data_IF_325013083863
#
_entry.id   IF_325013083863
#
_cell.length_a   1.000
_cell.length_b   1.000
_cell.length_c   1.000
_cell.angle_alpha   90.00
_cell.angle_beta   90.00
_cell.angle_gamma   90.00
#
_symmetry.space_group_name_H-M   'P 1'
#
loop_
_entity.id
_entity.type
_entity.pdbx_description
1 polymer ?
#
# COMPACT_ATOMS: atom_id res chain seq x y z
N UNK A 1 6.33 -22.58 -0.05
CA UNK A 1 5.23 -22.64 -1.44
C UNK A 1 5.49 -22.17 -2.77
N UNK A 2 5.81 -23.04 -3.71
CA UNK A 2 6.53 -23.27 -5.07
C UNK A 2 5.11 -22.85 -5.84
N UNK A 3 5.62 -21.48 -6.22
CA UNK A 3 4.64 -20.50 -7.50
C UNK A 3 4.38 -21.39 -8.48
N UNK A 4 4.32 -22.90 -8.83
CA UNK A 4 4.28 -23.09 -9.95
C UNK A 4 2.86 -22.54 -10.63
N UNK A 5 3.61 -21.47 -11.72
CA UNK A 5 2.63 -20.77 -12.76
C UNK A 5 3.51 -19.50 -12.97
N UNK A 6 4.33 -20.04 -13.60
CA UNK A 6 4.96 -18.45 -14.40
C UNK A 6 4.45 -17.81 -15.04
N UNK A 7 3.42 -17.97 -16.04
CA UNK A 7 2.24 -17.40 -17.06
C UNK A 7 2.04 -15.81 -16.30
N UNK A 8 1.43 -15.91 -14.76
CA UNK A 8 1.00 -14.84 -14.12
C UNK A 8 1.45 -14.41 -13.59
N UNK A 9 3.22 -14.76 -13.02
CA UNK A 9 3.99 -14.22 -12.39
C UNK A 9 4.10 -13.01 -12.36
N UNK A 10 4.11 -12.18 -13.37
CA UNK A 10 4.40 -10.58 -13.71
C UNK A 10 3.11 -9.89 -13.34
N UNK A 11 1.91 -10.61 -13.45
CA UNK A 11 0.61 -9.46 -13.44
C UNK A 11 0.87 -9.80 -11.62
N UNK A 12 0.43 -10.94 -11.30
CA UNK A 12 0.96 -10.89 -9.45
C UNK A 12 2.12 -9.81 -9.01
N UNK A 13 2.68 -10.08 -9.52
CA UNK A 13 3.57 -8.80 -9.08
C UNK A 13 3.53 -7.27 -9.13
N UNK A 14 2.25 -7.07 -10.24
CA UNK A 14 1.96 -5.90 -10.39
C UNK A 14 0.69 -5.39 -9.17
N UNK A 15 0.24 -6.99 -9.37
CA UNK A 15 -1.08 -6.80 -8.32
C UNK A 15 -0.30 -6.14 -6.93
N UNK A 16 0.62 -6.66 -6.31
CA UNK A 16 1.03 -6.48 -4.79
C UNK A 16 1.65 -5.31 -5.11
N UNK A 17 2.43 -4.74 -6.17
CA UNK A 17 3.18 -3.39 -6.19
C UNK A 17 1.73 -2.10 -5.95
N UNK A 18 0.28 -3.01 -6.96
CA UNK A 18 -0.73 -1.54 -6.86
C UNK A 18 -1.49 -1.84 -4.94
N UNK A 19 -1.16 -3.05 -4.71
CA UNK A 19 -2.11 -2.88 -3.47
C UNK A 19 -1.24 -2.19 -2.51
N UNK A 20 0.86 -2.56 -2.61
CA UNK A 20 1.75 -1.42 -1.98
C UNK A 20 1.35 -0.13 -1.98
N UNK A 21 1.00 0.25 -3.18
CA UNK A 21 0.84 1.72 -3.64
C UNK A 21 -0.56 2.42 -2.57
N UNK A 22 -1.26 1.67 -3.09
CA UNK A 22 -2.91 1.61 -2.22
C UNK A 22 -2.75 1.73 -1.25
N UNK A 23 -1.78 1.01 0.38
CA UNK A 23 -1.62 1.26 1.25
C UNK A 23 -0.65 2.27 1.80
N UNK A 24 -0.05 3.19 0.94
CA UNK A 24 0.93 4.20 1.06
C UNK A 24 -0.22 5.03 0.94
N UNK A 25 -0.84 5.21 0.52
CA UNK A 25 -2.21 5.84 -0.39
C UNK A 25 -2.67 6.27 1.06
N UNK A 26 -3.22 5.68 1.60
CA UNK A 26 -4.20 5.54 2.78
C UNK A 26 -3.65 5.65 4.17
N UNK A 27 -2.52 5.41 4.21
CA UNK A 27 -2.11 5.55 5.53
C UNK A 27 -1.52 7.24 5.03
N UNK A 28 -0.74 7.52 4.03
CA UNK A 28 -0.12 9.07 4.12
C UNK A 28 -1.89 9.94 3.92
N UNK A 29 -2.86 9.40 3.47
CA UNK A 29 -4.46 10.05 3.67
C UNK A 29 -4.62 10.52 5.54
N UNK A 30 -4.45 9.03 6.17
CA UNK A 30 -4.66 8.78 7.39
C UNK A 30 -3.75 9.84 8.39
N UNK A 31 -2.28 10.02 7.96
CA UNK A 31 -1.44 10.67 9.08
C UNK A 31 -2.01 12.54 8.87
N UNK A 32 -2.16 12.53 6.84
CA UNK A 32 -2.17 14.25 6.90
C UNK A 32 -3.90 14.78 7.64
N UNK A 33 -4.56 14.20 7.32
CA UNK A 33 -5.99 14.35 7.96
C UNK A 33 -5.78 13.98 9.54
N UNK A 34 -4.89 13.17 10.53
CA UNK A 34 -4.75 14.08 12.18
C UNK A 34 -3.71 14.98 11.74
N UNK A 35 -2.96 15.01 11.22
CA UNK A 35 -2.04 16.22 11.21
C UNK A 35 -3.05 17.48 11.14
N UNK A 36 -3.56 17.61 10.18
CA UNK A 36 -4.54 18.35 9.98
C UNK A 36 -6.22 19.12 11.30
N UNK A 37 -6.63 17.71 11.99
CA UNK A 37 -7.04 18.03 12.84
C UNK A 37 -6.22 18.27 14.02
N UNK A 38 -4.81 18.38 14.46
CA UNK A 38 -3.98 18.49 15.38
C UNK A 38 -3.75 20.55 14.91
N UNK A 39 -3.49 20.63 13.93
CA UNK A 39 -3.26 22.10 13.60
C UNK A 39 -4.50 22.98 13.65
N UNK A 40 -5.66 22.60 13.14
CA UNK A 40 -6.82 22.70 13.70
C UNK A 40 -7.68 23.05 15.44
N UNK A 41 -7.20 22.17 15.95
CA UNK A 41 -7.90 22.25 17.74
C UNK A 41 -6.75 22.72 18.42
N UNK A 42 -5.52 23.31 18.14
CA UNK A 42 -4.21 23.68 18.76
C UNK A 42 -4.50 25.47 18.84
N UNK A 43 -5.07 26.19 19.82
CA UNK A 43 -5.15 27.73 20.10
C UNK A 43 -4.02 27.98 20.07
N UNK A 44 -2.79 26.91 20.21
CA UNK A 44 -1.68 27.70 21.19
C UNK A 44 -0.24 26.99 20.20
N UNK A 45 -0.39 26.43 18.92
CA UNK A 45 0.51 25.90 18.18
C UNK A 45 1.50 26.37 17.34
N UNK A 46 2.56 26.70 17.85
CA UNK A 46 3.80 28.30 17.35
C UNK A 46 4.81 27.76 17.49
N UNK A 47 5.79 28.47 16.99
CA UNK A 47 7.17 27.61 16.79
C UNK A 47 7.60 26.74 16.11
N UNK A 48 8.57 26.72 16.81
CA UNK A 48 9.42 25.33 15.85
C UNK A 48 8.24 23.66 16.02
N UNK A 49 7.97 23.27 16.85
CA UNK A 49 6.26 22.27 16.75
C UNK A 49 5.41 22.60 15.64
N UNK A 50 4.54 23.94 15.22
CA UNK A 50 4.25 23.93 13.52
C UNK A 50 5.22 24.01 12.63
N UNK A 51 6.06 24.57 12.35
CA UNK A 51 6.98 24.03 11.47
C UNK A 51 7.69 22.91 11.02
N UNK A 52 7.69 21.54 12.10
CA UNK A 52 7.58 20.60 12.00
C UNK A 52 6.72 19.88 11.68
N UNK A 53 5.85 20.21 11.83
CA UNK A 53 4.00 19.18 11.43
C UNK A 53 3.37 20.31 10.24
N UNK A 54 4.22 21.05 9.64
CA UNK A 54 3.93 21.76 8.22
C UNK A 54 4.97 21.00 7.66
N UNK A 55 6.32 20.64 7.91
CA UNK A 55 7.14 19.85 7.21
C UNK A 55 6.36 18.82 7.35
N UNK A 56 6.43 17.88 8.25
CA UNK A 56 5.59 16.33 7.57
C UNK A 56 4.36 16.32 7.36
N UNK A 57 4.06 16.94 6.70
CA UNK A 57 2.54 17.90 5.95
C UNK A 57 3.03 17.77 4.29
N UNK A 58 4.11 18.60 4.18
CA UNK A 58 4.20 18.50 2.83
C UNK A 58 5.20 17.01 2.26
N UNK A 59 5.76 16.59 3.16
CA UNK A 59 6.12 15.46 2.98
C UNK A 59 5.55 14.52 2.70
N UNK A 60 4.26 14.44 3.23
CA UNK A 60 3.42 13.16 3.15
C UNK A 60 2.58 13.26 2.24
N UNK A 61 2.01 14.92 1.83
CA UNK A 61 1.60 14.99 0.12
C UNK A 61 2.42 14.91 -1.01
N UNK A 62 3.86 14.89 -0.75
CA UNK A 62 4.37 14.60 -2.15
C UNK A 62 4.70 12.83 -1.53
N UNK A 63 4.64 12.50 -1.10
CA UNK A 63 4.77 10.91 -0.72
C UNK A 63 3.29 10.31 -1.42
N UNK A 64 2.24 10.67 -0.74
CA UNK A 64 0.96 10.86 -1.44
C UNK A 64 0.98 10.57 -2.95
N UNK A 65 1.43 11.86 -3.74
CA UNK A 65 1.47 12.15 -4.67
C UNK A 65 2.29 11.32 -6.05
N UNK A 66 3.57 10.88 -5.32
CA UNK A 66 4.19 9.79 -6.19
C UNK A 66 3.91 8.57 -5.58
N UNK A 67 2.95 7.90 -4.50
CA UNK A 67 2.22 7.18 -4.92
C UNK A 67 1.14 6.90 -5.43
N UNK A 68 -0.07 8.03 -5.92
CA UNK A 68 -0.55 8.39 -6.74
C UNK A 68 -0.43 8.29 -8.43
N UNK A 69 0.24 8.70 -8.97
CA UNK A 69 1.41 8.41 -9.97
C UNK A 69 2.16 7.10 -10.20
N UNK A 70 2.44 6.57 -9.06
CA UNK A 70 3.01 5.65 -9.54
C UNK A 70 1.45 4.29 -9.54
N UNK A 71 0.45 4.17 -8.88
CA UNK A 71 -0.80 3.23 -9.09
C UNK A 71 -1.45 3.74 -10.54
N UNK A 72 -1.22 5.01 -10.82
CA UNK A 72 -1.60 5.27 -12.32
C UNK A 72 -0.41 4.28 -13.49
N UNK A 73 0.30 4.59 -13.35
CA UNK A 73 1.33 3.83 -13.86
C UNK A 73 1.24 2.20 -14.06
N UNK A 74 1.35 1.68 -12.78
CA UNK A 74 0.72 0.18 -13.06
C UNK A 74 -0.60 0.22 -13.27
N UNK A 75 -1.43 0.36 -12.94
CA UNK A 75 -3.17 0.05 -13.74
C UNK A 75 -2.90 0.18 -15.02
N UNK A 76 -2.82 1.44 -15.42
CA UNK A 76 -2.95 1.99 -16.71
C UNK A 76 -1.75 1.86 -18.18
N UNK A 77 -0.67 1.76 -17.48
CA UNK A 77 0.78 1.01 -18.34
C UNK A 77 0.63 -0.38 -17.96
N UNK A 78 1.14 -0.67 -16.80
CA UNK A 78 2.47 -2.14 -16.94
C UNK A 78 1.01 -3.31 -16.46
N UNK A 79 0.12 -2.88 -15.79
CA UNK A 79 -1.49 -4.46 -15.52
C UNK A 79 -1.72 -4.41 -17.07
N UNK A 80 -2.36 -3.31 -17.81
CA UNK A 80 -2.82 -3.39 -19.45
C UNK A 80 -1.83 -4.32 -20.05
N UNK A 81 -0.46 -3.43 -20.47
CA UNK A 81 0.23 -4.17 -21.30
C UNK A 81 0.42 -5.85 -21.02
N UNK A 82 0.38 -6.08 -19.87
CA UNK A 82 -0.09 -7.85 -19.10
C UNK A 82 -0.61 -8.04 -19.66
N UNK A 83 -1.92 -7.70 -19.07
CA UNK A 83 -3.43 -8.06 -19.87
C UNK A 83 -3.48 -8.97 -20.89
N UNK A 84 -3.10 -7.52 -21.59
CA UNK A 84 -3.10 -7.65 -22.99
C UNK A 84 -1.96 -8.86 -24.05
N UNK A 85 -0.88 -9.91 -23.04
CA UNK A 85 -0.44 -10.27 -23.13
C UNK A 85 -0.48 -11.25 -23.04
N UNK A 86 -1.12 -11.61 -22.09
CA UNK A 86 -1.95 -12.81 -21.64
C UNK A 86 -3.37 -13.15 -22.09
N UNK A 87 -3.98 -12.18 -23.18
CA UNK A 87 -5.03 -12.59 -23.85
C UNK A 87 -6.65 -12.28 -23.04
N UNK A 88 -5.88 -12.08 -21.62
CA UNK A 88 -7.48 -11.58 -21.07
C UNK A 88 -8.21 -10.36 -21.67
N UNK A 89 -9.84 -10.88 -21.18
CA UNK A 89 -10.64 -9.70 -21.65
C UNK A 89 -10.96 -8.78 -20.62
N UNK A 90 -11.38 -7.74 -20.60
CA UNK A 90 -11.95 -6.53 -19.62
C UNK A 90 -10.75 -5.45 -19.60
N UNK A 91 -10.77 -4.49 -18.77
CA UNK A 91 -9.76 -3.64 -18.46
C UNK A 91 -9.18 -4.02 -16.86
N UNK A 92 -7.64 -3.14 -16.91
CA UNK A 92 -7.36 -3.32 -15.32
C UNK A 92 -8.81 -2.71 -14.24
N UNK A 93 -9.48 -1.62 -14.77
CA UNK A 93 -10.48 -1.12 -13.92
C UNK A 93 -11.48 -2.46 -13.07
N UNK A 94 -11.71 -3.57 -14.22
CA UNK A 94 -12.96 -4.28 -14.25
C UNK A 94 -12.11 -5.52 -13.01
N UNK A 95 -10.75 -5.92 -13.41
CA UNK A 95 -10.32 -6.64 -12.96
C UNK A 95 -9.79 -6.42 -11.45
N UNK A 96 -9.57 -5.15 -11.21
CA UNK A 96 -9.21 -4.82 -10.21
C UNK A 96 -10.34 -4.51 -8.94
N UNK A 97 -11.35 -4.17 -9.58
CA UNK A 97 -12.52 -4.18 -9.21
C UNK A 97 -13.25 -6.03 -8.58
N UNK A 98 -13.13 -6.72 -9.46
CA UNK A 98 -13.34 -8.43 -9.34
C UNK A 98 -12.28 -8.90 -8.24
N UNK A 99 -11.12 -8.06 -7.87
CA UNK A 99 -9.98 -8.78 -7.09
C UNK A 99 -10.69 -8.07 -5.77
N UNK A 100 -11.34 -7.04 -5.64
CA UNK A 100 -11.78 -6.62 -4.41
C UNK A 100 -12.76 -7.17 -3.43
N UNK A 101 -14.01 -7.63 -4.39
CA UNK A 101 -15.23 -8.55 -4.27
C UNK A 101 -14.48 -9.78 -3.68
N UNK A 102 -13.56 -10.68 -4.41
CA UNK A 102 -12.58 -11.28 -3.96
C UNK A 102 -12.11 -11.47 -2.24
N UNK A 103 -11.28 -10.25 -2.13
CA UNK A 103 -10.84 -10.06 -1.37
C UNK A 103 -11.26 -9.87 0.18
N UNK A 104 -12.64 -8.94 -0.42
CA UNK A 104 -14.01 -8.62 0.59
C UNK A 104 -14.58 -10.41 1.74
N UNK A 105 -14.52 -11.11 0.51
CA UNK A 105 -15.66 -12.55 0.89
C UNK A 105 -14.30 -13.34 1.42
N UNK A 106 -12.88 -12.81 1.27
CA UNK A 106 -11.79 -13.87 1.86
C UNK A 106 -11.38 -12.73 3.66
N UNK A 107 -12.06 -11.61 3.81
CA UNK A 107 -11.63 -10.98 4.55
C UNK A 107 -10.47 -10.09 4.59
N UNK A 108 -9.69 -10.42 3.86
CA UNK A 108 -8.60 -9.71 3.63
C UNK A 108 -9.42 -8.37 2.98
N UNK A 109 -8.77 -6.78 3.52
CA UNK A 109 -8.49 -5.91 3.30
C UNK A 109 -7.25 -5.54 2.18
N UNK A 110 -6.29 -5.76 2.17
CA UNK A 110 -5.33 -5.31 1.16
C UNK A 110 -3.82 -6.26 1.59
N UNK A 111 -3.75 -7.22 0.16
CA UNK A 111 -3.09 -7.94 0.37
C UNK A 111 -1.44 -8.03 0.30
N UNK A 112 -0.80 -6.44 0.17
CA UNK A 112 0.70 -6.31 0.44
C UNK A 112 0.85 -6.07 1.97
N UNK A 113 -0.13 -5.83 2.70
CA UNK A 113 -0.52 -6.17 4.10
C UNK A 113 -0.63 -7.47 4.75
N UNK A 114 -1.46 -8.20 4.21
CA UNK A 114 -1.85 -9.89 4.70
C UNK A 114 -0.42 -10.40 4.73
N UNK A 115 0.41 -10.04 2.96
CA UNK A 115 1.22 -11.16 2.64
C UNK A 115 2.72 -10.30 3.77
N UNK A 116 3.16 -8.90 4.00
CA UNK A 116 4.26 -8.83 5.18
C UNK A 116 3.79 -8.90 6.36
N UNK A 117 2.36 -8.86 6.97
CA UNK A 117 2.12 -9.73 8.47
C UNK A 117 2.53 -11.15 8.52
N UNK A 118 1.79 -11.84 7.35
CA UNK A 118 2.84 -13.62 7.20
C UNK A 118 4.01 -13.36 7.44
N UNK A 119 4.37 -12.77 6.47
CA UNK A 119 6.30 -12.74 6.52
C UNK A 119 6.69 -12.61 7.70
N UNK A 120 6.50 -11.22 8.71
CA UNK A 120 6.54 -11.44 9.54
C UNK A 120 6.59 -12.03 10.52
N UNK A 121 5.36 -12.25 10.89
CA UNK A 121 4.86 -13.72 11.70
C UNK A 121 5.84 -15.31 11.38
N UNK A 122 6.40 -15.30 9.99
CA UNK A 122 6.92 -15.94 9.76
C UNK A 122 8.53 -16.08 10.27
N UNK A 123 8.99 -14.59 10.15
CA UNK A 123 10.59 -14.34 10.89
C UNK A 123 10.65 -14.44 12.25
N UNK A 124 9.25 -13.67 13.01
CA UNK A 124 9.16 -13.68 14.19
C UNK A 124 9.07 -15.22 15.05
N UNK A 125 8.54 -16.04 14.24
CA UNK A 125 8.29 -17.41 14.32
C UNK A 125 9.84 -18.58 14.27
N UNK A 126 10.82 -17.85 13.58
CA UNK A 126 12.22 -18.42 13.13
C UNK A 126 12.98 -17.71 13.85
N UNK A 127 12.87 -16.23 14.35
CA UNK A 127 13.44 -15.46 14.88
C UNK A 127 13.00 -14.94 15.86
N UNK A 128 12.55 -15.82 17.39
CA UNK A 128 11.92 -14.93 18.53
C UNK A 128 12.76 -14.13 19.02
N UNK A 129 13.88 -14.08 18.65
CA UNK A 129 14.63 -13.38 19.57
C UNK A 129 15.01 -11.98 19.32
N UNK A 130 14.76 -11.69 17.82
CA UNK A 130 14.21 -10.54 17.12
C UNK A 130 12.89 -9.36 17.83
N UNK A 131 12.56 -9.90 18.35
CA UNK A 131 11.43 -9.58 19.19
C UNK A 131 11.99 -9.25 20.44
N UNK A 132 11.99 -9.94 21.39
CA UNK A 132 12.81 -10.33 22.65
C UNK A 132 14.30 -9.39 22.29
N UNK A 133 14.20 -8.27 22.41
CA UNK A 133 15.32 -7.54 22.95
C UNK A 133 15.03 -7.22 24.27
N UNK A 134 15.77 -8.26 25.49
CA UNK A 134 16.31 -8.65 26.25
C UNK A 134 15.37 -7.72 27.23
N UNK A 135 15.67 -8.37 28.23
CA UNK A 135 16.46 -8.03 29.56
C UNK A 135 17.92 -8.16 29.55
#
# INVERSE_FOLDING_TARGET
MKLKDDKHKVLNSIIMDIEKQKHIIDRTFAFIQSTLISLEASEKLEGEEKDYLIKDLREKLNEKEKATATLTYLKYKKMRDEMQKLKMNGGPDDYLENLEKIKKEAGIDNLYKSYEDKKSLERIKKHPEEIIKLK
#
